data_IF_984117341629
#
_entry.id   IF_984117341629
#
_cell.length_a   1.000
_cell.length_b   1.000
_cell.length_c   1.000
_cell.angle_alpha   90.00
_cell.angle_beta   90.00
_cell.angle_gamma   90.00
#
_symmetry.space_group_name_H-M   'P 1'
#
loop_
_entity.id
_entity.type
_entity.pdbx_description
1 polymer ?
#
# COMPACT_ATOMS: atom_id res chain seq x y z
N UNK A 1 3.10 -40.82 6.43
CA UNK A 1 1.66 -41.41 7.60
C UNK A 1 0.70 -39.67 8.59
N UNK A 2 1.45 -39.20 9.38
CA UNK A 2 0.11 -38.54 10.33
C UNK A 2 -0.09 -37.52 8.99
N UNK A 3 1.08 -36.51 8.78
CA UNK A 3 1.09 -35.47 8.13
C UNK A 3 0.30 -35.20 6.77
N UNK A 4 -0.29 -36.72 6.02
CA UNK A 4 -0.91 -36.96 5.05
C UNK A 4 -2.69 -37.50 5.62
N UNK A 5 -2.97 -38.09 6.33
CA UNK A 5 -3.95 -37.54 7.22
C UNK A 5 -4.19 -36.83 7.49
N UNK A 6 -3.61 -36.05 8.35
CA UNK A 6 -4.06 -34.63 8.68
C UNK A 6 -4.48 -33.59 7.50
N UNK A 7 -3.95 -33.73 6.60
CA UNK A 7 -3.72 -32.58 5.03
C UNK A 7 -5.04 -33.20 4.49
N UNK A 8 -5.32 -34.12 4.69
CA UNK A 8 -6.78 -34.82 3.81
C UNK A 8 -7.71 -34.91 4.96
N UNK A 9 -8.19 -34.72 5.71
CA UNK A 9 -8.92 -34.04 7.12
C UNK A 9 -9.13 -32.85 7.31
N UNK A 10 -8.39 -31.98 7.06
CA UNK A 10 -8.05 -30.57 6.84
C UNK A 10 -8.69 -30.07 5.56
N UNK A 11 -8.53 -31.09 4.52
CA UNK A 11 -8.98 -30.30 2.96
C UNK A 11 -10.59 -30.59 3.31
N UNK A 12 -10.82 -31.66 3.55
CA UNK A 12 -12.43 -31.92 3.82
C UNK A 12 -12.88 -31.02 4.43
N UNK A 13 -12.52 -30.87 5.80
CA UNK A 13 -13.04 -29.77 6.54
C UNK A 13 -13.29 -28.68 6.07
N UNK A 14 -12.77 -27.94 5.43
CA UNK A 14 -13.01 -26.95 4.67
C UNK A 14 -13.33 -26.99 3.54
N UNK A 15 -13.47 -27.72 3.05
CA UNK A 15 -14.77 -27.88 1.70
C UNK A 15 -15.91 -28.29 2.16
N UNK A 16 -16.16 -28.49 3.13
CA UNK A 16 -17.65 -28.41 4.04
C UNK A 16 -18.03 -27.06 4.93
N UNK A 17 -16.73 -26.51 5.45
CA UNK A 17 -17.13 -25.23 5.68
C UNK A 17 -17.48 -24.14 4.48
N UNK A 18 -16.86 -24.37 3.51
CA UNK A 18 -17.44 -23.45 2.27
C UNK A 18 -17.89 -24.00 1.57
N UNK A 19 -18.67 -25.49 1.61
CA UNK A 19 -20.46 -25.51 1.32
C UNK A 19 -21.08 -24.83 2.09
N UNK A 20 -21.37 -24.74 3.39
CA UNK A 20 -22.19 -24.24 4.64
C UNK A 20 -22.43 -22.95 3.78
N UNK A 21 -21.48 -22.32 3.99
CA UNK A 21 -21.03 -20.75 3.61
C UNK A 21 -22.01 -20.23 1.87
N UNK A 22 -21.47 -21.01 1.30
CA UNK A 22 -22.23 -21.10 -0.35
C UNK A 22 -23.63 -20.57 -0.31
N UNK A 23 -23.77 -22.14 0.65
CA UNK A 23 -25.41 -22.60 0.50
C UNK A 23 -26.10 -21.42 1.86
N UNK A 24 -25.62 -20.92 2.72
CA UNK A 24 -26.03 -19.78 3.45
C UNK A 24 -26.10 -18.51 2.78
N UNK A 25 -25.19 -18.22 2.03
CA UNK A 25 -24.93 -16.64 1.34
C UNK A 25 -25.43 -16.73 -0.16
N UNK A 26 -25.75 -17.81 -0.44
CA UNK A 26 -26.45 -17.77 -1.94
C UNK A 26 -25.70 -16.72 -3.37
N UNK A 27 -26.31 -15.81 -3.54
CA UNK A 27 -25.89 -14.82 -4.53
C UNK A 27 -24.74 -13.91 -3.98
N UNK A 28 -25.53 -13.54 -2.95
CA UNK A 28 -24.34 -12.94 -1.84
C UNK A 28 -22.73 -13.55 -1.59
N UNK A 29 -22.99 -14.85 -1.89
CA UNK A 29 -21.00 -15.37 -1.62
C UNK A 29 -20.65 -14.97 -2.69
N UNK A 30 -20.92 -14.44 -3.96
CA UNK A 30 -20.31 -14.16 -5.25
C UNK A 30 -20.26 -12.52 -5.40
N UNK A 31 -21.43 -12.06 -5.12
CA UNK A 31 -21.66 -10.44 -5.62
C UNK A 31 -21.35 -9.86 -4.33
N UNK A 32 -21.45 -10.39 -2.91
CA UNK A 32 -21.27 -9.62 -1.58
C UNK A 32 -20.14 -8.49 -1.10
N UNK A 33 -20.14 -8.12 -0.27
CA UNK A 33 -18.48 -7.43 0.06
C UNK A 33 -18.24 -8.39 1.00
N UNK A 34 -16.53 -8.72 0.29
CA UNK A 34 -15.79 -9.28 0.98
C UNK A 34 -15.76 -10.94 0.02
N UNK A 35 -16.94 -11.09 -1.05
CA UNK A 35 -16.61 -12.21 -2.46
C UNK A 35 -15.21 -11.93 -2.91
N UNK A 36 -14.41 -11.84 -2.32
CA UNK A 36 -12.80 -11.68 -3.24
C UNK A 36 -11.78 -13.06 -2.43
N UNK A 37 -12.39 -12.98 -0.82
CA UNK A 37 -11.74 -13.65 -0.14
C UNK A 37 -12.57 -14.89 -0.09
N UNK A 38 -13.88 -14.72 -0.74
CA UNK A 38 -15.16 -16.15 -0.74
C UNK A 38 -14.37 -17.03 -1.84
N UNK A 39 -14.49 -16.20 -3.31
CA UNK A 39 -13.59 -16.88 -4.25
C UNK A 39 -12.16 -17.58 -4.10
N UNK A 40 -11.62 -16.85 -3.32
CA UNK A 40 -9.97 -17.70 -2.51
C UNK A 40 -10.30 -18.66 -1.46
N UNK A 41 -11.33 -18.52 -1.02
CA UNK A 41 -11.64 -19.62 -0.10
C UNK A 41 -11.74 -21.34 -1.53
N UNK A 42 -12.59 -20.81 -2.23
CA UNK A 42 -12.86 -21.78 -2.97
C UNK A 42 -12.03 -22.15 -3.72
N UNK A 43 -11.17 -21.59 -4.20
CA UNK A 43 -9.82 -21.61 -5.06
C UNK A 43 -9.02 -22.52 -4.52
N UNK A 44 -8.67 -22.07 -2.47
CA UNK A 44 -7.87 -22.90 -2.10
C UNK A 44 -8.13 -24.25 -1.94
N UNK A 45 -10.02 -25.03 -1.14
CA UNK A 45 -9.97 -25.87 -1.50
C UNK A 45 -9.88 -26.87 -2.97
N UNK A 46 -10.36 -26.20 -4.19
CA UNK A 46 -10.09 -26.80 -5.40
C UNK A 46 -8.72 -26.86 -5.55
N UNK A 47 -7.95 -26.24 -5.16
CA UNK A 47 -6.34 -26.22 -5.35
C UNK A 47 -5.86 -27.89 -4.46
N UNK A 48 -6.69 -28.27 -3.21
CA UNK A 48 -6.09 -29.19 -2.48
C UNK A 48 -6.87 -30.52 -3.14
N UNK A 49 -8.06 -30.73 -3.31
CA UNK A 49 -8.89 -31.78 -4.18
C UNK A 49 -7.85 -31.88 -5.63
N UNK A 50 -6.56 -30.53 -5.75
CA UNK A 50 -6.01 -31.01 -6.97
C UNK A 50 -5.06 -31.96 -6.80
N UNK A 51 -4.21 -31.26 -5.56
CA UNK A 51 -3.18 -32.04 -5.05
C UNK A 51 -3.14 -33.76 -4.55
N UNK A 52 -4.42 -34.03 -4.15
CA UNK A 52 -4.69 -35.25 -3.74
C UNK A 52 -4.74 -35.77 -5.02
N UNK A 53 -5.71 -35.53 -6.22
CA UNK A 53 -5.71 -36.03 -7.39
C UNK A 53 -4.49 -35.94 -8.10
N UNK A 54 -3.19 -35.56 -7.86
CA UNK A 54 -2.10 -35.31 -8.62
C UNK A 54 -1.07 -36.14 -8.18
N UNK A 55 -1.01 -36.22 -6.77
CA UNK A 55 -0.31 -37.12 -5.64
C UNK A 55 -0.60 -38.70 -6.30
N UNK A 56 -2.28 -38.79 -6.34
CA UNK A 56 -2.34 -40.43 -6.84
C UNK A 56 -1.42 -40.63 -7.95
N UNK A 57 -1.95 -39.97 -9.31
CA UNK A 57 -1.22 -39.92 -10.64
C UNK A 57 0.15 -39.78 -11.25
N UNK A 58 0.54 -39.63 -9.88
CA UNK A 58 2.20 -40.04 -10.54
C UNK A 58 2.81 -39.61 -11.62
N UNK A 59 2.33 -38.59 -12.35
CA UNK A 59 2.42 -38.03 -13.86
C UNK A 59 2.54 -36.60 -13.71
N UNK A 60 3.55 -36.06 -12.91
CA UNK A 60 3.29 -34.43 -13.12
C UNK A 60 4.93 -33.98 -12.71
N UNK A 61 5.04 -33.03 -13.02
CA UNK A 61 6.72 -33.18 -12.58
C UNK A 61 7.20 -32.02 -11.73
N UNK A 62 7.74 -32.31 -10.85
CA UNK A 62 7.82 -32.28 -9.40
C UNK A 62 7.73 -30.72 -8.43
N UNK A 63 8.34 -29.86 -9.62
CA UNK A 63 8.21 -28.13 -9.78
C UNK A 63 7.03 -27.96 -9.40
N UNK A 64 5.69 -28.18 -10.39
CA UNK A 64 4.34 -28.24 -9.58
C UNK A 64 3.68 -29.07 -8.67
N UNK A 65 3.94 -30.16 -8.43
CA UNK A 65 3.61 -30.52 -6.72
C UNK A 65 4.54 -29.89 -5.65
N UNK A 66 5.61 -29.06 -5.47
CA UNK A 66 6.50 -28.42 -5.24
C UNK A 66 5.66 -26.74 -4.64
N UNK A 67 4.93 -26.24 -5.74
CA UNK A 67 3.99 -25.08 -5.79
C UNK A 67 2.58 -25.18 -4.86
N UNK A 68 2.26 -26.35 -5.00
CA UNK A 68 1.30 -26.60 -4.77
C UNK A 68 0.70 -27.30 -3.44
N UNK A 69 2.22 -27.56 -3.11
CA UNK A 69 2.47 -27.93 -1.49
C UNK A 69 2.66 -26.79 -1.00
N UNK A 70 3.01 -25.63 -1.51
CA UNK A 70 3.62 -24.57 -0.69
C UNK A 70 1.64 -23.11 -0.45
N UNK A 71 0.86 -23.66 -1.92
CA UNK A 71 -1.00 -23.91 -1.01
C UNK A 71 -1.15 -23.38 -0.36
N UNK A 72 -0.93 -24.80 0.37
CA UNK A 72 -1.36 -25.87 1.61
C UNK A 72 -1.10 -24.02 2.76
N UNK A 73 -0.08 -24.03 3.03
CA UNK A 73 0.42 -22.45 3.92
C UNK A 73 -0.39 -21.37 3.80
N UNK A 74 -0.73 -21.17 2.35
CA UNK A 74 -1.51 -19.96 2.29
C UNK A 74 -3.36 -20.82 3.18
N UNK A 75 -3.67 -21.88 2.86
CA UNK A 75 -4.78 -22.22 3.39
C UNK A 75 -5.09 -21.80 5.24
N UNK A 76 -4.11 -21.74 5.56
CA UNK A 76 -4.17 -21.26 7.21
C UNK A 76 -4.29 -19.80 7.50
N UNK A 77 -3.94 -19.06 6.12
CA UNK A 77 -4.29 -17.46 6.15
C UNK A 77 -6.14 -17.26 6.39
N UNK A 78 -6.44 -18.41 5.75
CA UNK A 78 -8.07 -18.20 5.97
C UNK A 78 -8.65 -18.36 7.39
N UNK A 79 -8.44 -19.38 8.02
CA UNK A 79 -8.36 -19.46 9.80
C UNK A 79 -7.85 -18.04 10.35
N UNK A 80 -7.32 -17.41 10.21
CA UNK A 80 -6.30 -16.60 10.44
C UNK A 80 -7.36 -15.12 10.28
N UNK A 81 -8.40 -15.38 9.41
CA UNK A 81 -8.95 -14.13 8.68
C UNK A 81 -9.95 -13.50 9.70
N UNK A 82 -10.50 -14.40 10.68
CA UNK A 82 -11.33 -14.13 11.84
C UNK A 82 -10.71 -13.08 13.03
N UNK A 83 -8.91 -13.12 12.93
CA UNK A 83 -8.33 -12.60 13.76
C UNK A 83 -8.67 -11.04 13.66
N UNK A 84 -8.72 -10.12 14.61
CA UNK A 84 -8.76 -8.56 14.88
C UNK A 84 -7.58 -8.23 14.12
N UNK A 85 -6.62 -8.68 14.32
CA UNK A 85 -5.07 -8.74 14.04
C UNK A 85 -5.25 -8.14 12.12
N UNK A 86 -6.01 -9.38 11.71
CA UNK A 86 -6.00 -9.22 10.19
C UNK A 86 -6.97 -8.12 9.39
N UNK A 87 -7.73 -7.64 10.01
CA UNK A 87 -8.99 -6.81 10.04
C UNK A 87 -8.02 -5.43 9.91
N UNK A 88 -6.99 -5.13 11.33
CA UNK A 88 -6.23 -4.06 11.04
C UNK A 88 -4.84 -4.35 9.78
N UNK A 89 -4.92 -4.96 10.02
CA UNK A 89 -4.00 -5.04 8.60
C UNK A 89 -4.23 -4.99 6.94
N UNK A 90 -5.72 -5.04 6.71
CA UNK A 90 -6.26 -5.19 5.75
C UNK A 90 -6.69 -3.53 6.04
N UNK A 91 -6.78 -3.29 6.97
CA UNK A 91 -7.23 -1.28 6.77
C UNK A 91 -5.62 -0.91 6.66
N UNK A 92 -5.02 -1.03 7.30
CA UNK A 92 -3.64 -0.63 6.79
C UNK A 92 -3.21 -0.78 5.45
N UNK A 93 -3.34 -2.17 4.71
CA UNK A 93 -3.04 -2.23 2.96
C UNK A 93 -4.19 -1.32 2.26
N UNK A 94 -5.34 -1.51 2.56
CA UNK A 94 -6.66 -0.54 1.89
C UNK A 94 -5.70 1.01 1.85
N UNK A 95 -5.38 1.36 3.21
CA UNK A 95 -5.15 2.77 3.11
C UNK A 95 -3.57 2.91 2.15
N UNK A 96 -2.65 2.11 2.27
CA UNK A 96 -1.37 1.68 1.57
C UNK A 96 -2.11 1.88 0.09
N UNK A 97 -2.60 0.79 -0.26
CA UNK A 97 -3.45 0.86 -1.11
C UNK A 97 -3.84 2.20 -2.09
N UNK A 98 -4.88 2.80 -1.16
CA UNK A 98 -5.00 4.36 -1.60
C UNK A 98 -3.64 5.22 -2.27
N UNK A 99 -2.69 5.20 -1.50
CA UNK A 99 -1.06 6.06 -1.65
C UNK A 99 -0.62 5.37 -2.59
N UNK A 100 -0.84 4.38 -3.07
CA UNK A 100 -0.20 3.48 -4.18
C UNK A 100 -0.41 4.43 -5.48
N UNK A 101 -1.49 4.72 -5.52
CA UNK A 101 -2.15 5.11 -7.29
C UNK A 101 -1.17 6.59 -7.28
N UNK A 102 -1.44 7.12 -6.29
CA UNK A 102 -0.98 8.04 -6.28
C UNK A 102 0.47 8.26 -6.73
N UNK A 103 1.76 6.97 -5.69
CA UNK A 103 2.92 6.95 -5.65
C UNK A 103 3.12 6.46 -7.00
N UNK A 104 2.44 5.62 -7.83
CA UNK A 104 3.00 5.04 -8.73
C UNK A 104 2.84 6.16 -9.91
N UNK A 105 1.86 7.00 -10.49
CA UNK A 105 2.09 8.38 -11.25
C UNK A 105 3.42 8.65 -11.33
N UNK A 106 3.88 8.88 -9.75
CA UNK A 106 5.10 9.91 -9.25
C UNK A 106 6.29 8.91 -9.87
N UNK A 107 6.39 8.06 -9.59
CA UNK A 107 7.46 6.73 -9.90
C UNK A 107 7.40 6.56 -11.14
N UNK A 108 6.34 6.28 -12.44
CA UNK A 108 6.42 6.60 -14.05
C UNK A 108 7.10 8.03 -13.86
N UNK A 109 6.69 9.44 -13.52
CA UNK A 109 7.24 10.56 -13.91
C UNK A 109 8.58 10.37 -13.59
N UNK A 110 9.21 10.09 -12.53
CA UNK A 110 10.37 9.65 -12.15
C UNK A 110 11.17 8.84 -13.42
N UNK A 111 10.45 7.39 -13.14
CA UNK A 111 11.18 6.60 -14.44
C UNK A 111 11.14 7.07 -15.83
N UNK A 112 10.47 8.02 -16.30
CA UNK A 112 10.45 8.74 -18.06
C UNK A 112 11.73 9.61 -17.57
N UNK A 113 11.68 10.57 -16.55
CA UNK A 113 12.61 11.50 -16.30
C UNK A 113 14.22 10.82 -16.53
N UNK A 114 14.10 9.90 -15.72
CA UNK A 114 15.42 8.84 -15.95
C UNK A 114 15.89 8.33 -16.82
N UNK A 115 14.95 7.96 -17.81
CA UNK A 115 14.60 7.21 -19.38
C UNK A 115 15.63 8.56 -20.30
N UNK A 116 14.84 10.28 -19.63
CA UNK A 116 15.81 11.15 -20.96
C UNK A 116 17.17 10.85 -20.41
N UNK A 117 17.69 11.21 -19.47
CA UNK A 117 19.10 11.21 -18.69
C UNK A 117 19.75 10.68 -19.53
N UNK A 118 19.46 9.01 -18.97
CA UNK A 118 19.74 8.13 -19.68
C UNK A 118 20.27 8.02 -21.19
N UNK A 119 19.59 7.84 -21.76
CA UNK A 119 19.98 8.44 -23.36
C UNK A 119 20.89 9.39 -24.04
N UNK A 120 20.67 10.13 -22.59
CA UNK A 120 21.96 11.14 -23.08
C UNK A 120 23.55 10.40 -22.71
N UNK A 121 23.50 10.31 -21.25
CA UNK A 121 24.64 9.51 -21.13
C UNK A 121 24.98 8.60 -21.55
N UNK A 122 24.09 7.77 -21.95
CA UNK A 122 24.70 6.16 -23.04
C UNK A 122 25.00 6.99 -24.23
N UNK A 123 24.41 8.00 -25.14
CA UNK A 123 24.83 8.58 -26.43
C UNK A 123 26.41 8.80 -26.23
N UNK A 124 26.85 9.50 -24.96
CA UNK A 124 27.92 10.15 -24.72
C UNK A 124 29.12 9.24 -24.47
N UNK A 125 28.81 8.05 -23.91
CA UNK A 125 29.65 6.46 -23.41
C UNK A 125 30.01 6.21 -25.09
N UNK A 126 29.01 5.99 -25.64
CA UNK A 126 29.18 5.49 -27.01
C UNK A 126 29.82 5.86 -27.74
N UNK A 127 30.11 7.60 -27.42
CA UNK A 127 30.57 8.44 -28.35
C UNK A 127 31.70 8.17 -28.04
N UNK A 128 32.55 8.38 -26.81
CA UNK A 128 33.98 8.25 -25.96
C UNK A 128 34.41 7.05 -26.82
N UNK A 129 33.76 5.92 -26.32
CA UNK A 129 34.35 4.66 -26.37
C UNK A 129 34.79 4.43 -27.59
N UNK A 130 33.46 4.82 -29.10
CA UNK A 130 34.45 5.17 -30.04
C UNK A 130 35.27 5.45 -30.60
N UNK A 131 35.83 6.94 -30.01
CA UNK A 131 37.07 7.84 -29.87
C UNK A 131 37.94 7.25 -29.18
N UNK A 132 38.00 6.53 -27.78
CA UNK A 132 38.68 6.26 -27.09
C UNK A 132 39.68 5.03 -27.41
N UNK A 133 41.57 5.28 -26.96
CA UNK A 133 42.12 3.85 -27.19
C UNK A 133 41.46 2.85 -26.26
N UNK A 134 41.10 1.38 -26.22
CA UNK A 134 40.94 0.81 -25.27
C UNK A 134 42.24 0.25 -23.94
N UNK A 135 43.12 1.44 -24.48
CA UNK A 135 43.84 1.46 -22.92
C UNK A 135 44.04 2.39 -21.96
N UNK A 136 42.67 3.04 -22.44
CA UNK A 136 42.03 4.50 -21.27
C UNK A 136 41.47 3.98 -20.10
N UNK A 137 41.68 4.63 -18.76
CA UNK A 137 41.48 4.05 -17.68
C UNK A 137 40.24 4.06 -17.71
N UNK A 138 39.45 5.13 -17.98
CA UNK A 138 38.17 5.34 -18.16
C UNK A 138 37.03 4.58 -19.27
N UNK A 139 37.86 3.79 -20.03
CA UNK A 139 37.40 2.52 -21.14
C UNK A 139 36.35 1.64 -20.06
N UNK A 140 36.73 1.06 -19.22
CA UNK A 140 36.11 -0.40 -18.62
C UNK A 140 35.00 0.32 -17.30
N UNK A 141 34.98 1.48 -17.07
CA UNK A 141 34.62 2.08 -15.97
C UNK A 141 33.42 3.02 -16.94
N UNK A 142 33.61 3.24 -18.19
CA UNK A 142 32.72 3.88 -18.75
C UNK A 142 31.35 2.92 -19.47
N UNK A 143 32.10 1.47 -19.79
CA UNK A 143 31.24 0.46 -20.79
C UNK A 143 30.77 -0.45 -19.40
N UNK A 144 31.24 -0.44 -18.48
CA UNK A 144 30.59 -0.98 -16.72
C UNK A 144 28.88 -0.57 -16.68
N UNK A 145 29.40 1.16 -16.44
CA UNK A 145 27.84 1.58 -15.87
C UNK A 145 27.25 2.26 -17.18
N UNK A 146 27.99 2.42 -18.53
CA UNK A 146 27.10 3.02 -19.72
C UNK A 146 26.90 2.14 -20.93
N UNK A 147 27.29 0.98 -20.61
CA UNK A 147 27.14 -0.07 -21.81
C UNK A 147 26.12 -0.03 -22.90
N UNK A 148 25.06 -0.15 -21.78
CA UNK A 148 23.82 -1.00 -22.45
C UNK A 148 22.48 0.18 -21.55
N UNK A 149 21.22 0.47 -22.44
CA UNK A 149 20.31 1.05 -21.64
C UNK A 149 19.91 1.03 -20.45
N UNK A 150 20.02 -0.44 -20.55
CA UNK A 150 19.21 -1.54 -18.97
C UNK A 150 20.56 -1.08 -17.65
N UNK A 151 21.52 -0.97 -18.04
CA UNK A 151 22.35 -0.80 -17.15
C UNK A 151 23.16 1.10 -16.86
N UNK A 152 22.67 1.67 -17.90
CA UNK A 152 22.56 3.06 -17.45
C UNK A 152 21.73 3.76 -16.77
N UNK A 153 20.33 3.13 -17.15
CA UNK A 153 18.62 3.47 -15.95
C UNK A 153 19.32 2.82 -14.53
N UNK A 154 19.96 1.86 -14.43
CA UNK A 154 20.15 1.13 -13.24
C UNK A 154 21.58 1.94 -12.50
N UNK A 155 22.47 2.45 -12.87
CA UNK A 155 23.65 3.09 -13.12
C UNK A 155 23.07 4.20 -12.08
N UNK A 156 22.07 5.38 -13.25
CA UNK A 156 21.88 6.35 -12.44
C UNK A 156 20.75 6.14 -11.40
N UNK A 157 19.79 5.02 -11.85
CA UNK A 157 19.43 4.66 -10.17
C UNK A 157 19.81 4.03 -8.90
N UNK A 158 21.23 3.85 -8.81
CA UNK A 158 22.06 2.73 -7.79
C UNK A 158 22.95 4.78 -7.78
N UNK A 159 23.09 5.32 -8.19
CA UNK A 159 23.70 6.89 -7.32
C UNK A 159 22.96 7.36 -6.83
N UNK A 160 21.56 7.67 -7.38
CA UNK A 160 20.35 7.95 -6.17
C UNK A 160 19.73 7.40 -4.84
N UNK A 161 19.49 5.99 -4.84
CA UNK A 161 19.24 4.91 -4.20
C UNK A 161 20.27 4.53 -3.22
N UNK A 162 21.38 4.92 -3.56
CA UNK A 162 22.95 4.97 -2.49
C UNK A 162 23.80 3.28 -2.84
N UNK A 163 23.01 2.85 -4.34
CA UNK A 163 24.22 1.48 -4.83
C UNK A 163 25.48 1.27 -5.03
N UNK A 164 25.56 2.80 -5.36
CA UNK A 164 27.22 3.19 -5.87
C UNK A 164 27.11 4.73 -5.62
N UNK A 165 28.49 5.04 -5.45
CA UNK A 165 28.82 6.23 -4.37
C UNK A 165 28.70 7.10 -6.42
N UNK A 166 27.83 8.33 -6.20
CA UNK A 166 27.47 9.58 -7.56
C UNK A 166 29.10 9.41 -7.76
N UNK A 167 29.88 9.43 -6.67
CA UNK A 167 31.31 9.82 -7.67
C UNK A 167 32.46 9.16 -8.56
N UNK A 168 32.08 7.97 -7.90
CA UNK A 168 32.57 6.65 -8.79
C UNK A 168 31.82 7.06 -10.52
N UNK A 169 30.43 7.22 -10.65
CA UNK A 169 29.73 7.58 -11.74
C UNK A 169 30.45 9.11 -12.23
N UNK A 170 30.75 9.85 -11.66
CA UNK A 170 30.84 11.34 -11.99
C UNK A 170 32.25 11.09 -12.48
N UNK A 171 33.46 10.38 -11.93
CA UNK A 171 34.40 11.04 -12.52
C UNK A 171 34.50 10.79 -13.77
N UNK A 172 34.47 8.98 -14.77
CA UNK A 172 34.89 9.13 -15.89
C UNK A 172 34.32 10.63 -16.91
N UNK A 173 33.19 10.90 -16.31
CA UNK A 173 32.09 12.12 -17.05
C UNK A 173 32.74 13.12 -16.84
N UNK A 174 33.75 13.79 -15.87
CA UNK A 174 34.58 14.82 -15.51
C UNK A 174 35.25 14.59 -17.37
N UNK A 175 36.18 13.50 -16.83
CA UNK A 175 37.37 13.36 -17.97
C UNK A 175 37.58 13.18 -19.90
N UNK A 176 35.31 13.02 -19.61
CA UNK A 176 34.89 13.50 -21.01
C UNK A 176 34.71 14.78 -21.55
N UNK A 177 33.62 15.56 -20.18
CA UNK A 177 33.54 16.92 -20.17
C UNK A 177 33.13 17.50 -19.05
N UNK A 178 33.18 18.87 -18.91
CA UNK A 178 32.59 19.47 -17.30
C UNK A 178 31.02 19.52 -17.73
N UNK A 179 30.60 19.69 -19.20
CA UNK A 179 29.61 19.67 -19.20
C UNK A 179 28.43 18.73 -18.91
N UNK A 180 28.94 17.15 -19.13
CA UNK A 180 28.48 16.45 -18.70
C UNK A 180 28.00 15.74 -17.59
N UNK A 181 29.41 15.82 -16.57
CA UNK A 181 29.52 16.21 -15.18
C UNK A 181 28.30 17.36 -14.66
N UNK A 182 28.48 18.12 -15.04
CA UNK A 182 27.23 19.15 -14.72
C UNK A 182 25.80 19.27 -14.92
N UNK A 183 25.33 18.09 -15.68
CA UNK A 183 24.69 17.09 -16.19
C UNK A 183 24.02 16.10 -15.23
N UNK A 184 24.82 15.52 -15.10
CA UNK A 184 24.78 13.93 -14.33
C UNK A 184 24.58 15.16 -12.35
N UNK A 185 25.10 15.82 -11.78
CA UNK A 185 25.09 16.55 -10.43
C UNK A 185 23.37 17.22 -10.52
N UNK A 186 22.92 17.48 -11.65
CA UNK A 186 21.84 18.47 -11.60
C UNK A 186 20.87 17.34 -11.70
N UNK A 187 21.24 16.10 -12.50
CA UNK A 187 20.21 14.99 -12.29
C UNK A 187 20.05 14.55 -11.08
N UNK A 188 21.25 13.92 -10.14
CA UNK A 188 21.20 14.00 -8.87
C UNK A 188 20.13 14.78 -8.08
N UNK A 189 20.69 15.82 -7.89
CA UNK A 189 20.44 16.45 -6.86
C UNK A 189 18.51 16.91 -7.32
N UNK A 190 18.36 16.74 -8.69
CA UNK A 190 16.82 16.95 -8.83
C UNK A 190 15.85 15.94 -8.53
N UNK A 191 16.82 14.62 -8.58
CA UNK A 191 15.88 13.41 -8.54
C UNK A 191 15.95 12.83 -6.51
N UNK A 192 17.08 13.54 -6.29
CA UNK A 192 17.36 13.84 -4.59
C UNK A 192 15.97 14.33 -4.24
N UNK A 193 16.14 16.00 -4.63
CA UNK A 193 14.95 16.50 -4.22
C UNK A 193 13.35 15.94 -4.36
N UNK A 194 12.94 15.24 -5.65
CA UNK A 194 11.90 14.82 -5.96
C UNK A 194 11.73 13.25 -4.85
N UNK A 195 12.61 12.36 -4.93
CA UNK A 195 12.82 11.50 -4.07
C UNK A 195 12.47 12.15 -2.12
N UNK A 196 12.86 13.00 -1.54
CA UNK A 196 12.54 14.00 -0.69
C UNK A 196 11.08 14.55 -0.73
N UNK A 197 10.98 15.00 -1.69
CA UNK A 197 9.43 15.86 -1.76
C UNK A 197 8.00 14.68 -1.48
N UNK A 198 8.63 13.28 -2.34
CA UNK A 198 7.72 12.41 -2.17
C UNK A 198 7.54 11.93 -0.61
N UNK A 199 8.16 11.61 0.08
CA UNK A 199 8.39 11.40 1.44
C UNK A 199 8.05 12.46 2.28
N UNK A 200 8.23 13.75 2.13
CA UNK A 200 8.16 14.87 2.97
C UNK A 200 6.05 15.01 2.64
N UNK A 201 6.15 14.84 1.36
CA UNK A 201 4.21 14.56 0.90
C UNK A 201 3.76 13.32 1.64
N UNK A 202 4.28 12.44 2.07
CA UNK A 202 3.78 11.14 2.80
C UNK A 202 3.64 12.01 4.78
N UNK A 203 3.93 12.10 5.24
CA UNK A 203 4.68 12.26 6.30
C UNK A 203 3.54 13.73 6.41
N UNK A 204 3.31 15.15 5.31
CA UNK A 204 2.87 15.81 5.06
C UNK A 204 1.34 15.28 5.38
N UNK A 205 0.94 14.49 4.37
CA UNK A 205 -0.36 13.65 4.51
C UNK A 205 -0.99 13.53 5.70
N UNK A 206 -0.23 12.76 6.41
CA UNK A 206 -0.34 11.72 7.63
C UNK A 206 -0.57 13.10 8.66
N UNK A 207 0.35 14.03 9.03
CA UNK A 207 0.38 15.09 9.99
C UNK A 207 -1.04 15.74 9.96
N UNK A 208 -1.62 15.82 8.34
CA UNK A 208 -2.84 16.78 7.85
C UNK A 208 -3.63 15.40 8.62
N UNK A 209 -3.62 14.33 8.02
CA UNK A 209 -4.93 13.35 8.75
C UNK A 209 -5.25 12.88 10.61
N UNK A 210 -3.81 13.36 10.86
CA UNK A 210 -4.00 13.52 12.48
C UNK A 210 -4.71 14.73 13.01
N UNK A 211 -4.11 16.13 12.50
CA UNK A 211 -4.87 17.34 12.79
C UNK A 211 -6.51 16.87 12.52
N UNK A 212 -6.36 16.56 11.02
CA UNK A 212 -8.07 16.55 11.01
C UNK A 212 -8.79 15.71 12.16
N UNK A 213 -8.66 14.65 12.78
CA UNK A 213 -8.89 13.37 13.32
C UNK A 213 -9.11 14.12 14.52
N UNK A 214 -8.43 15.18 15.01
CA UNK A 214 -8.35 15.87 16.45
C UNK A 214 -9.16 16.56 16.34
N UNK A 215 -9.40 17.44 14.98
CA UNK A 215 -10.56 18.51 15.01
C UNK A 215 -11.88 18.25 14.79
N UNK A 216 -12.20 16.85 13.99
CA UNK A 216 -13.59 16.53 13.86
C UNK A 216 -13.51 15.90 15.65
N UNK A 217 -13.13 15.40 16.32
CA UNK A 217 -13.06 14.80 17.80
C UNK A 217 -13.96 15.78 18.56
N UNK A 218 -12.57 17.12 18.80
CA UNK A 218 -13.39 18.44 19.47
C UNK A 218 -14.67 18.53 19.21
N UNK A 219 -15.04 18.94 17.64
CA UNK A 219 -16.47 18.76 17.12
C UNK A 219 -17.42 18.15 17.59
N UNK A 220 -17.16 16.95 17.43
CA UNK A 220 -18.30 15.96 18.06
C UNK A 220 -18.74 16.21 19.95
N UNK A 221 -17.19 16.62 20.26
CA UNK A 221 -17.96 16.51 21.85
C UNK A 221 -18.40 18.24 21.96
N UNK A 222 -18.35 19.01 21.54
CA UNK A 222 -18.69 20.66 21.28
C UNK A 222 -20.49 20.12 21.34
N UNK A 223 -20.67 19.39 20.35
CA UNK A 223 -22.02 18.98 19.61
C UNK A 223 -22.67 18.25 20.75
N UNK A 224 -21.72 17.33 21.30
CA UNK A 224 -22.24 16.68 22.62
C UNK A 224 -22.78 17.22 23.83
N UNK A 225 -21.59 18.83 23.75
CA UNK A 225 -22.32 19.92 24.43
C UNK A 225 -23.15 20.28 24.39
N UNK A 226 -23.54 20.94 23.40
CA UNK A 226 -24.85 21.90 23.23
C UNK A 226 -25.72 20.69 23.30
N UNK A 227 -26.16 19.27 22.61
CA UNK A 227 -26.94 18.77 22.86
C UNK A 227 -27.29 18.36 24.13
N UNK A 228 -26.17 18.57 25.22
CA UNK A 228 -26.69 17.87 26.41
C UNK A 228 -27.36 19.64 26.91
N UNK A 229 -26.70 20.24 27.08
CA UNK A 229 -27.37 21.68 27.57
C UNK A 229 -28.55 21.87 26.79
N UNK A 230 -29.04 21.77 26.23
CA UNK A 230 -30.27 21.68 24.86
C UNK A 230 -31.47 20.90 25.67
N UNK A 231 -30.79 19.52 26.07
CA UNK A 231 -31.95 18.25 26.93
C UNK A 231 -32.31 19.16 28.28
N UNK A 232 -31.03 20.37 29.05
CA UNK A 232 -30.95 20.76 30.18
C UNK A 232 -32.14 21.42 30.12
N UNK A 233 -32.09 22.41 29.00
CA UNK A 233 -32.84 23.54 28.90
C UNK A 233 -34.53 23.33 28.77
N UNK A 234 -34.50 22.28 28.07
CA UNK A 234 -35.91 21.61 27.53
C UNK A 234 -36.67 21.43 28.76
N UNK A 235 -35.85 20.84 29.66
CA UNK A 235 -36.14 20.21 31.19
C UNK A 235 -36.85 21.17 32.41
N UNK A 236 -35.92 22.15 31.94
CA UNK A 236 -36.06 23.40 32.89
C UNK A 236 -37.64 24.00 32.12
N UNK A 237 -37.33 24.18 30.91
CA UNK A 237 -38.88 24.76 30.73
C UNK A 237 -39.86 24.15 30.67
N UNK A 238 -40.08 22.70 30.89
CA UNK A 238 -40.92 21.79 30.81
C UNK A 238 -41.11 21.77 32.58
N UNK A 239 -40.33 22.17 33.26
CA UNK A 239 -40.68 22.22 34.89
C UNK A 239 -41.12 23.74 35.32
N UNK A 240 -41.16 24.85 34.68
CA UNK A 240 -41.19 26.00 34.67
C UNK A 240 -42.93 25.86 33.98
N UNK A 241 -43.07 25.41 32.99
CA UNK A 241 -44.56 24.80 32.44
C UNK A 241 -45.46 23.89 33.20
N UNK A 242 -46.22 24.82 33.95
CA UNK A 242 -46.96 24.48 35.38
C UNK A 242 -48.55 23.74 34.44
N UNK A 243 -48.96 24.60 33.52
CA UNK A 243 -49.91 24.40 32.74
C UNK A 243 -50.00 23.19 31.82
N UNK A 244 -48.89 23.04 31.54
CA UNK A 244 -48.88 21.86 30.26
C UNK A 244 -48.97 22.64 29.16
N UNK A 245 -49.01 24.33 28.90
CA UNK A 245 -49.43 24.38 27.44
C UNK A 245 -48.86 24.15 25.96
N UNK A 246 -47.43 24.31 26.52
CA UNK A 246 -46.43 24.07 25.81
C UNK A 246 -45.47 25.37 25.61
N UNK A 247 -46.07 26.89 26.59
CA UNK A 247 -45.87 28.38 26.28
C UNK A 247 -45.27 28.52 27.29
N UNK A 248 -44.15 28.91 27.93
CA UNK A 248 -44.21 29.92 29.30
C UNK A 248 -44.42 31.36 29.58
N UNK A 249 -45.44 31.67 30.55
CA UNK A 249 -45.73 32.71 30.43
C UNK A 249 -45.46 33.52 31.23
N UNK A 250 -45.32 34.98 31.45
CA UNK A 250 -44.45 35.76 32.17
C UNK A 250 -44.73 35.62 33.99
N UNK A 251 -45.79 34.98 34.43
CA UNK A 251 -45.74 34.76 35.61
C UNK A 251 -45.20 33.46 36.05
N UNK A 252 -45.17 32.53 35.39
CA UNK A 252 -44.30 31.22 35.22
C UNK A 252 -43.57 31.34 35.16
N UNK A 253 -43.00 31.91 34.41
CA UNK A 253 -41.38 32.20 34.42
C UNK A 253 -40.82 33.52 35.81
N UNK A 254 -41.34 33.96 36.21
CA UNK A 254 -41.09 34.57 37.32
C UNK A 254 -41.02 33.93 38.63
N UNK A 255 -41.98 32.84 38.78
CA UNK A 255 -42.25 31.93 39.95
C UNK A 255 -41.62 31.04 40.00
N UNK A 256 -40.77 30.47 38.87
CA UNK A 256 -39.74 29.47 38.59
C UNK A 256 -38.12 30.22 39.18
N UNK A 257 -38.08 31.17 38.50
CA UNK A 257 -36.38 31.80 38.76
C UNK A 257 -36.46 32.58 39.92
N UNK A 258 -37.79 32.71 41.13
CA UNK A 258 -37.60 32.98 42.58
C UNK A 258 -37.76 31.76 43.63
N UNK A 259 -38.22 30.26 43.14
CA UNK A 259 -38.44 29.15 43.30
C UNK A 259 -37.11 28.65 43.79
#
# INVERSE_FOLDING_TARGET
EFAHYTSIFFTFAFALEVAVRVVYMRWFFIFGAGNLWNLLDVFFVAAGFLEMLLDEGGAFEVNYLRALRLLRLLRTTTLLRSEPIFSRLRLMLLALGGCLQSLLWVVLLLVFSMYLFAVVFLNTATSYVRSAPEADEDFETMTTFFGSMHMTLLTLGMSVLGGVSWWEVAQPLLNVSVGYLLLFLTFVVLLLLAAMNIFTGIFVNEAVSLASQDSEFAHQEEEAKIRAHLVDLHTYFKEADADVSGTISQEEFRAYMHS
#
